data_IF_971362936313
#
_entry.id   IF_971362936313
#
_cell.length_a   1.000
_cell.length_b   1.000
_cell.length_c   1.000
_cell.angle_alpha   90.00
_cell.angle_beta   90.00
_cell.angle_gamma   90.00
#
_symmetry.space_group_name_H-M   'P 1'
#
loop_
_entity.id
_entity.type
_entity.pdbx_description
1 polymer ?
#
# COMPACT_ATOMS: atom_id res chain seq x y z
N UNK A 1 20.67 40.90 51.93
CA UNK A 1 19.69 40.48 51.00
C UNK A 1 19.96 39.28 50.67
N UNK A 2 19.41 37.87 51.34
CA UNK A 2 19.70 36.19 51.15
C UNK A 2 19.11 35.81 49.75
N UNK A 3 19.89 35.40 49.46
CA UNK A 3 19.44 34.83 48.33
C UNK A 3 18.17 33.45 48.58
N UNK A 4 17.17 34.32 48.16
CA UNK A 4 15.69 33.08 48.19
C UNK A 4 15.94 31.64 47.17
N UNK A 5 16.48 30.84 47.68
CA UNK A 5 17.32 29.80 47.39
C UNK A 5 15.73 28.75 46.05
N UNK A 6 14.75 28.99 47.49
CA UNK A 6 13.41 28.28 46.88
C UNK A 6 13.14 28.54 45.06
N UNK A 7 12.88 29.98 44.93
CA UNK A 7 12.13 30.38 44.00
C UNK A 7 13.12 29.76 42.83
N UNK A 8 14.28 29.88 42.59
CA UNK A 8 15.15 29.43 41.78
C UNK A 8 15.04 27.84 41.45
N UNK A 9 15.21 27.27 42.75
CA UNK A 9 14.88 25.74 42.37
C UNK A 9 13.27 25.68 41.66
N UNK A 10 12.72 26.03 41.92
CA UNK A 10 11.52 25.89 41.62
C UNK A 10 11.58 25.76 39.67
N UNK A 11 11.93 27.26 39.82
CA UNK A 11 12.24 27.75 38.23
C UNK A 11 12.70 26.75 37.28
N UNK A 12 13.70 26.04 38.21
CA UNK A 12 14.72 25.60 37.50
C UNK A 12 14.63 24.08 37.00
N UNK A 13 12.93 23.96 38.22
CA UNK A 13 12.48 22.46 37.75
C UNK A 13 11.19 22.83 36.96
N UNK A 14 10.65 23.91 36.35
CA UNK A 14 10.47 24.51 35.87
C UNK A 14 10.27 24.39 34.13
N UNK A 15 11.54 25.14 34.28
CA UNK A 15 12.40 25.42 33.18
C UNK A 15 12.88 23.48 32.49
N UNK A 16 13.07 22.48 33.31
CA UNK A 16 13.42 21.13 33.12
C UNK A 16 12.16 20.39 32.46
N UNK A 17 10.69 21.06 33.06
CA UNK A 17 9.85 19.61 32.90
C UNK A 17 9.51 20.83 31.52
N UNK A 18 9.42 22.17 31.42
CA UNK A 18 8.87 22.28 29.90
C UNK A 18 10.14 21.96 28.27
N UNK A 19 11.42 22.06 29.29
CA UNK A 19 12.35 21.11 27.98
C UNK A 19 12.20 19.55 28.07
N UNK A 20 11.67 19.21 28.89
CA UNK A 20 10.95 17.45 28.95
C UNK A 20 9.94 17.59 27.82
N UNK A 21 8.74 18.64 28.44
CA UNK A 21 7.73 18.33 27.34
C UNK A 21 8.12 18.56 26.01
N UNK A 22 8.60 19.67 25.52
CA UNK A 22 9.42 19.62 24.15
C UNK A 22 10.13 18.96 23.56
N UNK A 23 11.02 18.31 24.16
CA UNK A 23 11.87 17.14 23.76
C UNK A 23 11.60 15.92 24.04
N UNK A 24 10.28 15.36 24.90
CA UNK A 24 9.97 14.19 25.10
C UNK A 24 8.72 13.70 24.13
N UNK A 25 8.39 12.79 23.99
CA UNK A 25 7.52 11.61 23.21
C UNK A 25 6.75 12.55 22.37
N UNK A 26 6.65 13.12 21.23
CA UNK A 26 6.04 13.47 20.57
C UNK A 26 6.99 14.96 19.85
N UNK A 27 8.60 15.00 20.34
CA UNK A 27 9.28 16.07 19.60
C UNK A 27 8.91 16.15 18.43
N UNK A 28 9.12 17.39 17.81
CA UNK A 28 9.06 18.17 16.42
C UNK A 28 10.29 16.92 15.87
N UNK A 29 11.41 16.86 15.99
CA UNK A 29 12.21 16.14 15.65
C UNK A 29 11.69 14.59 15.21
N UNK A 30 11.27 13.75 16.42
CA UNK A 30 10.69 12.06 15.82
C UNK A 30 9.72 12.08 15.14
N UNK A 31 8.50 13.42 15.17
CA UNK A 31 7.74 13.44 13.80
C UNK A 31 8.32 13.31 12.48
N UNK A 32 9.45 14.51 12.35
CA UNK A 32 9.66 14.53 11.63
C UNK A 32 10.80 13.24 10.64
N UNK A 33 10.91 12.58 11.56
CA UNK A 33 12.06 11.02 10.82
C UNK A 33 10.86 10.15 11.02
N UNK A 34 9.64 10.54 11.70
CA UNK A 34 8.28 9.56 11.39
C UNK A 34 7.81 9.39 10.08
N UNK A 35 7.94 11.24 9.29
CA UNK A 35 7.38 11.41 8.02
C UNK A 35 8.36 11.11 7.46
N UNK A 36 9.78 11.31 7.30
CA UNK A 36 10.47 10.85 6.25
C UNK A 36 10.66 9.23 5.57
N UNK A 37 10.22 8.54 7.00
CA UNK A 37 9.83 7.38 6.55
C UNK A 37 8.45 6.77 6.20
N UNK A 38 7.48 7.29 6.66
CA UNK A 38 6.06 7.47 5.82
C UNK A 38 6.31 7.64 3.84
N UNK A 39 7.31 8.76 3.93
CA UNK A 39 7.41 9.42 2.27
C UNK A 39 8.06 8.36 1.59
N UNK A 40 9.26 7.46 2.44
CA UNK A 40 9.84 6.60 1.90
C UNK A 40 9.22 5.39 1.30
N UNK A 41 8.42 4.85 2.47
CA UNK A 41 7.78 3.87 2.03
C UNK A 41 6.51 4.23 0.95
N UNK A 42 5.78 4.98 1.20
CA UNK A 42 4.78 5.46 -0.03
C UNK A 42 5.73 5.54 -1.65
N UNK A 43 6.47 6.03 -1.85
CA UNK A 43 7.68 6.11 -2.82
C UNK A 43 7.65 4.27 -3.10
N UNK A 44 8.04 3.59 -2.51
CA UNK A 44 8.21 2.04 -2.45
C UNK A 44 6.97 1.71 -2.87
N UNK A 45 5.72 1.63 -2.15
CA UNK A 45 4.84 1.34 -2.63
C UNK A 45 3.78 1.14 -3.77
N UNK A 46 4.34 2.76 -3.90
CA UNK A 46 3.71 3.56 -5.47
C UNK A 46 4.36 2.57 -6.57
N UNK A 47 6.05 2.35 -6.74
CA UNK A 47 6.79 1.44 -8.08
C UNK A 47 5.95 0.18 -7.77
N UNK A 48 5.76 -0.31 -6.79
CA UNK A 48 5.50 -1.97 -6.75
C UNK A 48 3.87 -2.09 -7.10
N UNK A 49 2.96 -0.98 -6.54
CA UNK A 49 1.80 -0.86 -7.13
C UNK A 49 1.56 -0.55 -8.79
N UNK A 50 2.34 -0.15 -9.02
CA UNK A 50 2.91 0.41 -10.96
C UNK A 50 3.01 -1.01 -11.79
N UNK A 51 3.78 -1.70 -11.29
CA UNK A 51 4.13 -3.22 -11.49
C UNK A 51 3.29 -3.67 -11.17
N UNK A 52 2.74 -4.17 -10.26
CA UNK A 52 1.27 -4.67 -10.23
C UNK A 52 -0.08 -4.25 -10.98
N UNK A 53 -0.35 -3.10 -11.48
CA UNK A 53 -1.42 -3.18 -11.91
C UNK A 53 -0.73 -3.60 -13.67
N UNK A 54 0.39 -3.16 -14.15
CA UNK A 54 0.97 -3.66 -15.47
C UNK A 54 1.06 -4.78 -15.90
N UNK A 55 1.25 -5.98 -14.92
CA UNK A 55 1.30 -6.97 -15.12
C UNK A 55 -0.09 -8.28 -14.76
N UNK A 56 -1.23 -7.26 -13.93
CA UNK A 56 -2.76 -7.45 -13.86
C UNK A 56 -3.14 -7.67 -15.54
N UNK A 57 -3.04 -6.22 -15.98
CA UNK A 57 -3.54 -6.17 -17.23
C UNK A 57 -2.78 -6.91 -18.64
N UNK A 58 -1.59 -7.58 -18.34
CA UNK A 58 -0.98 -8.72 -19.49
C UNK A 58 -1.82 -9.99 -18.72
N UNK A 59 -1.88 -10.32 -17.89
CA UNK A 59 -2.98 -11.24 -17.54
C UNK A 59 -4.08 -11.19 -17.79
N UNK A 60 -5.05 -9.90 -18.04
CA UNK A 60 -6.19 -10.27 -18.65
C UNK A 60 -5.78 -10.54 -19.93
N UNK A 61 -4.84 -9.96 -20.85
CA UNK A 61 -4.80 -9.79 -22.45
C UNK A 61 -4.74 -11.17 -22.39
N UNK A 62 -3.26 -12.02 -21.62
CA UNK A 62 -3.64 -13.18 -22.14
C UNK A 62 -4.89 -14.30 -21.99
N UNK A 63 -5.71 -13.93 -20.76
CA UNK A 63 -6.66 -14.62 -20.87
C UNK A 63 -7.44 -14.63 -21.37
N UNK A 64 -7.97 -13.27 -21.65
CA UNK A 64 -8.81 -12.64 -23.01
C UNK A 64 -8.04 -13.45 -24.39
N UNK A 65 -6.95 -13.71 -25.06
CA UNK A 65 -6.32 -14.37 -26.18
C UNK A 65 -6.65 -15.67 -25.86
N UNK A 66 -6.55 -16.17 -24.77
CA UNK A 66 -6.55 -18.01 -24.36
C UNK A 66 -8.19 -18.35 -24.68
N UNK A 67 -9.46 -17.42 -24.30
CA UNK A 67 -10.68 -17.59 -24.38
C UNK A 67 -11.37 -16.99 -25.93
N UNK A 68 -10.23 -16.44 -26.20
CA UNK A 68 -10.60 -16.25 -28.20
C UNK A 68 -9.74 -17.53 -28.99
N UNK A 69 -9.14 -18.24 -28.37
CA UNK A 69 -8.73 -19.51 -28.97
C UNK A 69 -9.43 -20.64 -28.62
N UNK A 70 -9.69 -20.77 -27.56
CA UNK A 70 -10.55 -21.98 -26.83
C UNK A 70 -12.23 -21.59 -27.69
N UNK A 71 -12.68 -20.34 -28.06
CA UNK A 71 -14.08 -20.39 -28.64
C UNK A 71 -13.51 -20.53 -30.67
N UNK A 72 -12.31 -20.61 -30.91
CA UNK A 72 -12.19 -20.82 -32.65
C UNK A 72 -11.84 -22.36 -32.57
N UNK A 73 -11.22 -22.69 -31.65
CA UNK A 73 -11.21 -24.07 -31.20
C UNK A 73 -12.51 -25.00 -31.50
N UNK A 74 -13.33 -24.52 -30.61
CA UNK A 74 -15.06 -25.34 -30.49
C UNK A 74 -15.88 -25.00 -31.61
N UNK A 75 -15.82 -23.54 -32.41
CA UNK A 75 -16.18 -23.30 -33.38
C UNK A 75 -15.98 -23.56 -34.49
N UNK A 76 -14.65 -23.62 -34.94
CA UNK A 76 -14.01 -24.34 -36.25
C UNK A 76 -13.49 -25.53 -36.30
N UNK A 77 -13.24 -26.37 -34.98
CA UNK A 77 -12.87 -27.70 -35.05
C UNK A 77 -13.22 -28.20 -34.50
N UNK A 78 -14.66 -27.80 -33.92
CA UNK A 78 -15.40 -28.98 -33.43
C UNK A 78 -14.60 -29.66 -31.80
N UNK A 79 -13.80 -29.09 -31.35
CA UNK A 79 -12.84 -29.15 -30.40
C UNK A 79 -13.65 -29.50 -28.48
N UNK A 80 -13.65 -30.36 -28.02
CA UNK A 80 -14.54 -30.21 -27.10
C UNK A 80 -13.49 -30.80 -25.66
N UNK A 81 -13.85 -30.21 -24.78
CA UNK A 81 -13.00 -31.08 -23.05
C UNK A 81 -13.42 -32.22 -23.00
N UNK A 82 -12.39 -33.13 -22.60
CA UNK A 82 -12.30 -34.29 -22.35
C UNK A 82 -13.79 -34.70 -20.94
N UNK A 83 -14.58 -35.28 -21.18
CA UNK A 83 -15.61 -34.71 -20.30
C UNK A 83 -17.03 -33.91 -20.43
N UNK A 84 -16.79 -33.22 -21.66
CA UNK A 84 -18.13 -32.02 -22.10
C UNK A 84 -18.71 -32.79 -22.99
N UNK A 85 -19.99 -32.20 -23.19
CA UNK A 85 -21.07 -32.31 -23.86
C UNK A 85 -21.58 -31.05 -24.50
N UNK A 86 -21.09 -30.46 -25.81
CA UNK A 86 -21.58 -29.89 -26.63
C UNK A 86 -22.67 -29.48 -27.24
N UNK A 87 -24.36 -28.49 -26.83
CA UNK A 87 -25.36 -28.84 -27.43
C UNK A 87 -25.28 -27.47 -27.97
N UNK A 88 -25.94 -27.73 -29.37
CA UNK A 88 -26.29 -26.40 -30.43
C UNK A 88 -27.64 -26.55 -30.35
N UNK A 89 -28.56 -25.21 -29.79
CA UNK A 89 -29.85 -24.96 -30.22
C UNK A 89 -30.03 -24.14 -31.37
N UNK A 90 -30.61 -24.87 -32.47
CA UNK A 90 -31.03 -23.75 -33.28
C UNK A 90 -32.80 -24.08 -33.75
N UNK A 91 -33.38 -22.66 -33.03
CA UNK A 91 -34.76 -22.46 -33.48
C UNK A 91 -35.51 -22.87 -34.41
N UNK A 92 -36.43 -23.43 -35.42
CA UNK A 92 -36.67 -23.57 -36.20
C UNK A 92 -37.54 -22.32 -36.36
#
# INVERSE_FOLDING_TARGET
>A
MGIRLVPVVLLALLVALHAQLWLGRGSLPQVAAMQQKIEAQKAANAQVRQANERLASEVHDLKEGLDMVEEKARSELGMVKQGEVYVQFTPR
#
